data_IF_064311518486
#
_entry.id   IF_064311518486
#
_cell.length_a   1.000
_cell.length_b   1.000
_cell.length_c   1.000
_cell.angle_alpha   90.00
_cell.angle_beta   90.00
_cell.angle_gamma   90.00
#
_symmetry.space_group_name_H-M   'P 1'
#
loop_
_entity.id
_entity.type
_entity.pdbx_description
1 polymer ?
#
# COMPACT_ATOMS: atom_id res chain seq x y z
N UNK A 1 -9.63 -2.33 0.35
CA UNK A 1 -10.32 -1.18 0.78
C UNK A 1 -10.14 -0.69 -0.35
N UNK A 2 -10.78 1.47 -0.49
CA UNK A 2 -11.15 1.52 -1.55
C UNK A 2 -9.53 2.70 -2.28
N UNK A 3 -9.36 2.94 -3.41
CA UNK A 3 -8.20 3.17 -3.94
C UNK A 3 -7.09 2.32 -4.05
N UNK A 4 -6.97 0.89 -3.62
CA UNK A 4 -6.40 -0.07 -3.36
C UNK A 4 -6.77 -1.12 -4.90
N UNK A 5 -5.43 -1.70 -4.95
CA UNK A 5 -5.62 -2.61 -6.34
C UNK A 5 -5.86 -3.75 -5.45
N UNK A 6 -6.96 -4.38 -6.04
CA UNK A 6 -7.43 -5.93 -5.49
C UNK A 6 -7.17 -6.54 -6.59
N UNK A 7 -6.59 -7.97 -6.30
CA UNK A 7 -6.00 -8.82 -7.31
C UNK A 7 -6.60 -10.59 -6.70
N UNK A 8 -7.27 -11.17 -7.37
CA UNK A 8 -7.53 -12.44 -6.79
C UNK A 8 -7.41 -13.43 -8.47
N UNK A 9 -6.78 -14.55 -8.07
CA UNK A 9 -6.48 -15.65 -9.08
C UNK A 9 -7.10 -16.70 -8.96
N UNK A 10 -8.74 -16.94 -9.77
CA UNK A 10 -9.35 -17.94 -9.65
C UNK A 10 -8.48 -19.32 -10.17
N UNK A 11 -8.71 -20.14 -9.09
CA UNK A 11 -7.90 -21.48 -9.39
C UNK A 11 -9.16 -22.63 -10.13
N UNK A 12 -8.97 -23.29 -11.37
CA UNK A 12 -10.00 -24.22 -11.69
C UNK A 12 -8.81 -25.41 -11.92
N UNK A 13 -9.97 -26.53 -12.01
CA UNK A 13 -8.98 -27.59 -12.65
C UNK A 13 -9.85 -28.01 -13.82
N UNK A 14 -9.24 -28.53 -15.38
CA UNK A 14 -10.23 -29.16 -16.28
C UNK A 14 -9.54 -30.78 -16.35
N UNK A 15 -10.20 -31.70 -16.32
CA UNK A 15 -9.67 -33.22 -15.80
C UNK A 15 -9.14 -33.75 -17.46
N UNK A 16 -9.88 -33.11 -18.25
CA UNK A 16 -9.57 -33.62 -19.97
C UNK A 16 -8.58 -32.34 -20.40
N UNK A 17 -8.41 -31.22 -20.08
CA UNK A 17 -7.58 -30.51 -20.39
C UNK A 17 -8.07 -29.13 -21.47
N UNK A 18 -8.82 -29.55 -21.55
CA UNK A 18 -10.17 -28.16 -22.38
C UNK A 18 -9.65 -26.50 -22.23
N UNK A 19 -9.67 -25.87 -23.06
CA UNK A 19 -9.53 -24.27 -22.56
C UNK A 19 -10.79 -23.88 -22.01
N UNK A 20 -10.44 -23.80 -20.48
CA UNK A 20 -10.97 -22.81 -19.86
C UNK A 20 -11.25 -21.68 -20.03
N UNK A 21 -12.75 -20.57 -19.87
CA UNK A 21 -12.95 -19.36 -20.03
C UNK A 21 -13.53 -18.67 -18.73
N UNK A 22 -13.06 -17.81 -18.26
CA UNK A 22 -13.99 -17.13 -16.89
C UNK A 22 -14.57 -15.89 -17.66
N UNK A 23 -16.04 -16.01 -17.02
CA UNK A 23 -16.57 -14.63 -17.11
C UNK A 23 -17.28 -13.92 -15.90
N UNK A 24 -17.56 -12.91 -15.75
CA UNK A 24 -18.27 -12.24 -14.80
C UNK A 24 -19.15 -12.30 -15.03
N UNK A 25 -20.53 -12.37 -15.01
CA UNK A 25 -21.83 -12.22 -14.98
C UNK A 25 -22.81 -11.02 -14.68
N UNK A 26 -22.11 -10.76 -13.83
CA UNK A 26 -23.12 -9.39 -13.52
C UNK A 26 -21.82 -8.05 -13.20
N UNK A 27 -21.59 -6.86 -13.98
CA UNK A 27 -21.18 -5.99 -13.76
C UNK A 27 -20.89 -5.29 -12.37
N UNK A 28 -19.83 -5.81 -12.29
CA UNK A 28 -19.03 -4.19 -10.94
C UNK A 28 -18.34 -3.31 -11.80
N UNK A 29 -18.71 -2.51 -11.23
CA UNK A 29 -17.41 -1.31 -12.51
C UNK A 29 -16.58 -0.87 -12.16
N UNK A 30 -16.21 -1.36 -10.82
CA UNK A 30 -14.68 -1.54 -10.42
C UNK A 30 -13.74 -2.69 -10.72
N UNK A 31 -14.72 -3.58 -11.37
CA UNK A 31 -14.11 -5.13 -11.14
C UNK A 31 -14.19 -6.05 -12.48
N UNK A 32 -12.87 -6.59 -12.88
CA UNK A 32 -12.59 -6.89 -13.93
C UNK A 32 -11.80 -8.50 -13.85
N UNK A 33 -12.26 -9.62 -14.51
CA UNK A 33 -12.08 -10.72 -15.01
C UNK A 33 -10.89 -10.87 -16.18
N UNK A 34 -9.62 -11.49 -16.44
CA UNK A 34 -9.16 -11.71 -17.88
C UNK A 34 -9.53 -13.29 -18.17
N UNK A 35 -9.10 -13.56 -19.34
CA UNK A 35 -9.22 -15.17 -19.57
C UNK A 35 -8.62 -16.25 -19.13
N UNK A 36 -8.02 -15.35 -17.93
CA UNK A 36 -6.86 -16.40 -17.20
C UNK A 36 -7.67 -16.70 -16.25
N UNK A 37 -8.74 -16.40 -15.71
CA UNK A 37 -9.43 -16.14 -14.00
C UNK A 37 -8.78 -15.22 -13.23
N UNK A 38 -8.16 -14.22 -13.59
CA UNK A 38 -7.32 -13.05 -12.82
C UNK A 38 -8.74 -12.19 -12.76
N UNK A 39 -8.93 -12.05 -11.61
CA UNK A 39 -10.33 -10.69 -10.87
C UNK A 39 -8.73 -9.78 -10.52
N UNK A 40 -9.56 -8.21 -10.85
CA UNK A 40 -8.32 -7.25 -10.72
C UNK A 40 -9.42 -5.71 -10.82
N UNK A 41 -9.10 -5.11 -10.22
CA UNK A 41 -9.70 -3.62 -10.10
C UNK A 41 -9.36 -2.80 -8.79
N UNK A 42 -10.03 -1.69 -9.02
CA UNK A 42 -9.52 -0.51 -8.01
C UNK A 42 -10.89 0.16 -7.46
N UNK A 43 -11.94 0.11 -6.26
CA UNK A 43 -12.90 0.25 -5.64
C UNK A 43 -12.64 1.97 -5.89
N UNK A 44 -13.33 2.78 -5.69
CA UNK A 44 -13.14 4.47 -5.57
C UNK A 44 -13.94 4.30 -4.34
N UNK A 45 -13.99 5.99 -3.89
CA UNK A 45 -14.90 6.44 -2.91
C UNK A 45 -15.99 5.91 -2.67
N UNK A 46 -16.47 5.76 -3.98
CA UNK A 46 -18.25 6.04 -4.35
C UNK A 46 -18.42 4.57 -3.90
N UNK A 47 -17.57 3.41 -4.07
CA UNK A 47 -17.96 1.83 -3.79
C UNK A 47 -17.49 1.70 -2.12
N UNK A 48 -17.57 2.91 -1.17
CA UNK A 48 -17.24 2.07 0.19
C UNK A 48 -18.58 1.93 0.71
N UNK A 49 -18.55 0.55 1.49
CA UNK A 49 -19.75 0.00 2.66
C UNK A 49 -20.41 -0.72 1.54
N UNK A 50 -19.76 -0.65 -0.22
CA UNK A 50 -20.85 -1.98 -0.58
C UNK A 50 -20.73 -2.85 -0.20
N UNK A 51 -20.98 -3.84 -0.54
CA UNK A 51 -21.10 -5.51 -0.19
C UNK A 51 -21.65 -6.06 -2.16
N UNK A 52 -21.04 -6.37 -2.55
CA UNK A 52 -21.27 -7.27 -4.19
C UNK A 52 -21.55 -8.68 -4.16
N UNK A 53 -22.55 -9.25 -4.39
CA UNK A 53 -21.81 -10.73 -5.13
C UNK A 53 -21.40 -10.78 -6.66
N UNK A 54 -20.37 -11.41 -6.87
CA UNK A 54 -19.57 -11.83 -7.59
C UNK A 54 -20.02 -13.45 -7.92
N UNK A 55 -21.08 -13.10 -9.41
CA UNK A 55 -21.55 -14.65 -10.45
C UNK A 55 -20.39 -14.97 -10.68
N UNK A 56 -19.39 -15.85 -11.36
CA UNK A 56 -18.39 -16.43 -12.09
C UNK A 56 -19.17 -17.48 -13.05
N UNK A 57 -18.79 -17.32 -14.11
CA UNK A 57 -19.35 -18.61 -14.83
C UNK A 57 -17.90 -18.93 -15.48
N UNK A 58 -17.48 -20.16 -14.85
CA UNK A 58 -16.12 -20.66 -16.11
C UNK A 58 -17.26 -21.67 -17.06
N UNK A 59 -16.55 -21.67 -18.47
CA UNK A 59 -17.10 -22.64 -19.18
C UNK A 59 -15.68 -23.58 -19.85
N UNK A 60 -15.90 -24.23 -20.14
CA UNK A 60 -14.86 -25.66 -21.11
C UNK A 60 -15.43 -25.14 -22.91
N UNK A 61 -14.77 -25.21 -23.38
CA UNK A 61 -14.59 -25.29 -25.18
C UNK A 61 -14.49 -26.75 -25.74
N UNK A 62 -15.08 -27.93 -24.71
CA UNK A 62 -15.29 -28.95 -25.83
C UNK A 62 -16.14 -28.62 -26.76
N UNK A 63 -15.89 -29.72 -28.03
CA UNK A 63 -16.50 -29.25 -29.64
C UNK A 63 -17.88 -30.35 -28.94
N UNK A 64 -18.84 -29.60 -29.13
CA UNK A 64 -20.51 -30.39 -28.86
C UNK A 64 -20.93 -30.10 -27.71
N UNK A 65 -20.26 -30.16 -26.96
CA UNK A 65 -20.96 -30.33 -25.03
C UNK A 65 -20.34 -28.99 -24.39
N UNK A 66 -20.43 -28.09 -24.55
CA UNK A 66 -19.45 -27.14 -23.66
C UNK A 66 -20.68 -27.08 -22.37
N UNK A 67 -19.60 -27.68 -21.44
CA UNK A 67 -19.33 -27.79 -19.77
C UNK A 67 -19.64 -26.08 -19.22
N UNK A 68 -20.09 -25.91 -18.15
CA UNK A 68 -20.29 -24.55 -17.21
C UNK A 68 -20.41 -25.60 -15.69
N UNK A 69 -19.36 -24.69 -14.72
CA UNK A 69 -20.02 -24.70 -14.03
C UNK A 69 -20.04 -22.92 -13.01
N UNK A 70 -20.85 -22.72 -12.17
CA UNK A 70 -20.96 -21.76 -11.59
C UNK A 70 -20.75 -21.31 -10.23
N UNK A 71 -19.62 -20.35 -9.61
CA UNK A 71 -19.06 -19.79 -8.38
C UNK A 71 -19.22 -18.26 -8.17
N UNK A 72 -19.98 -18.68 -6.50
CA UNK A 72 -20.19 -17.32 -6.81
C UNK A 72 -19.79 -16.67 -5.07
N UNK A 73 -19.41 -15.39 -4.70
CA UNK A 73 -18.40 -15.12 -3.42
C UNK A 73 -19.19 -13.38 -2.93
N UNK A 74 -18.66 -13.00 -1.86
CA UNK A 74 -19.47 -12.06 -1.68
C UNK A 74 -17.84 -10.85 -1.68
N UNK A 75 -18.13 -9.70 -2.49
CA UNK A 75 -16.81 -8.40 -2.18
C UNK A 75 -17.49 -7.44 -1.62
N UNK A 76 -16.82 -6.75 -0.35
CA UNK A 76 -17.25 -5.65 0.25
C UNK A 76 -15.93 -5.04 0.00
N UNK A 77 -16.57 -3.71 0.15
CA UNK A 77 -15.14 -2.32 0.27
C UNK A 77 -14.99 -1.56 1.31
N UNK A 78 -14.34 -1.89 1.88
CA UNK A 78 -13.93 -0.92 3.35
C UNK A 78 -13.41 0.54 3.10
N UNK A 79 -13.41 1.28 3.74
CA UNK A 79 -12.26 2.46 4.16
C UNK A 79 -11.06 2.14 3.96
N UNK A 80 -10.27 2.79 3.03
CA UNK A 80 -8.58 2.97 3.40
C UNK A 80 -8.61 4.20 4.63
N UNK A 81 -7.87 3.49 5.43
CA UNK A 81 -6.97 4.48 6.51
C UNK A 81 -6.21 4.86 6.25
N UNK A 82 -5.03 6.08 6.34
CA UNK A 82 -4.29 6.38 5.92
C UNK A 82 -3.12 5.66 7.51
N UNK A 83 -1.49 5.33 6.89
CA UNK A 83 -1.36 4.68 7.70
C UNK A 83 -0.56 5.57 9.07
N UNK A 84 -0.18 5.26 10.36
CA UNK A 84 0.02 5.89 11.39
C UNK A 84 1.03 6.09 11.94
N UNK A 85 1.76 7.27 12.61
CA UNK A 85 3.35 7.13 12.82
C UNK A 85 2.76 7.24 14.42
N UNK A 86 3.37 6.02 15.10
CA UNK A 86 3.17 6.02 16.84
C UNK A 86 4.11 6.37 17.64
N UNK A 87 5.12 6.57 17.20
CA UNK A 87 6.33 7.51 17.48
C UNK A 87 6.79 8.84 17.00
N UNK A 88 7.16 9.90 17.89
CA UNK A 88 7.08 11.03 17.34
C UNK A 88 8.11 11.73 17.90
N UNK A 89 9.19 12.32 17.08
CA UNK A 89 10.41 12.36 17.68
C UNK A 89 10.10 14.50 18.32
N UNK A 90 10.71 14.90 18.72
CA UNK A 90 10.39 16.44 19.32
C UNK A 90 10.60 17.38 18.72
N UNK A 91 9.51 18.29 18.70
CA UNK A 91 9.45 19.62 17.67
C UNK A 91 10.95 20.15 16.93
N UNK A 92 11.94 19.90 18.06
CA UNK A 92 13.61 19.99 17.99
C UNK A 92 14.56 19.05 18.71
N UNK A 93 14.66 18.19 17.70
CA UNK A 93 15.95 17.24 17.93
C UNK A 93 17.27 17.79 18.18
N UNK A 94 18.27 17.51 18.97
CA UNK A 94 19.76 17.80 19.06
C UNK A 94 20.19 16.71 18.52
N UNK A 95 21.25 17.12 17.13
CA UNK A 95 22.48 16.18 16.72
C UNK A 95 23.89 16.77 17.02
N UNK A 96 24.58 15.93 17.75
CA UNK A 96 25.92 16.54 17.42
C UNK A 96 26.85 16.38 16.71
N UNK A 97 27.80 17.14 16.35
CA UNK A 97 29.21 17.01 14.81
C UNK A 97 29.40 15.80 15.48
N UNK A 98 29.93 15.20 14.66
CA UNK A 98 30.84 14.12 14.74
C UNK A 98 30.18 12.68 15.44
N UNK A 99 29.23 12.93 15.60
CA UNK A 99 28.93 11.70 16.59
C UNK A 99 26.81 10.85 15.57
N UNK A 100 26.79 9.97 15.79
CA UNK A 100 25.53 9.10 15.01
C UNK A 100 24.33 9.39 15.47
N UNK A 101 23.54 10.43 14.83
CA UNK A 101 22.17 10.97 14.87
C UNK A 101 21.44 9.98 14.44
N UNK A 102 20.60 9.54 15.63
CA UNK A 102 19.35 8.04 14.53
C UNK A 102 17.95 8.18 15.55
N UNK A 103 17.15 8.11 14.44
CA UNK A 103 16.05 8.23 15.44
C UNK A 103 14.72 7.09 14.44
N UNK A 104 14.26 5.92 15.01
CA UNK A 104 13.35 5.18 14.74
C UNK A 104 11.70 5.25 14.65
N UNK A 105 11.39 5.13 13.75
CA UNK A 105 9.63 5.69 13.69
C UNK A 105 8.90 4.32 14.41
N UNK A 106 7.66 4.40 15.09
CA UNK A 106 6.89 3.30 14.65
C UNK A 106 5.80 3.75 13.90
N UNK A 107 5.28 3.13 12.89
CA UNK A 107 4.38 3.22 11.91
C UNK A 107 3.61 2.54 11.48
N UNK A 108 2.15 2.49 11.89
CA UNK A 108 1.24 1.03 11.29
C UNK A 108 0.12 1.69 11.04
N UNK A 109 -0.55 0.88 9.61
CA UNK A 109 -1.54 0.68 9.28
C UNK A 109 -2.91 0.18 9.66
N UNK A 110 -3.83 0.39 10.08
CA UNK A 110 -5.59 -0.34 10.63
C UNK A 110 -5.92 -1.10 9.67
N UNK A 111 -5.71 -0.97 8.59
CA UNK A 111 -6.19 -1.61 7.55
C UNK A 111 -4.94 -2.86 7.03
N UNK A 112 -4.01 -3.27 7.81
CA UNK A 112 -3.19 -3.51 7.38
C UNK A 112 -2.46 -3.69 5.66
N UNK A 113 -2.38 -2.48 5.42
CA UNK A 113 -1.98 -1.94 4.12
C UNK A 113 -0.87 -2.29 3.65
N UNK A 114 -0.12 -2.29 2.76
CA UNK A 114 1.64 -2.20 2.78
C UNK A 114 1.43 -0.65 2.52
N UNK A 115 2.23 -0.15 2.97
CA UNK A 115 3.01 1.32 2.96
C UNK A 115 4.27 1.58 3.09
N UNK A 116 4.54 2.55 2.13
CA UNK A 116 6.31 3.43 1.72
C UNK A 116 6.26 4.42 3.20
N UNK A 117 7.95 4.55 3.26
CA UNK A 117 7.97 5.20 4.20
C UNK A 117 9.15 6.13 3.14
N UNK A 118 9.09 7.52 3.88
CA UNK A 118 9.86 8.25 2.94
C UNK A 118 10.21 9.18 3.70
N UNK A 119 11.53 10.25 3.06
CA UNK A 119 12.07 11.69 3.80
C UNK A 119 11.83 12.65 2.82
N UNK A 120 11.01 12.99 2.62
CA UNK A 120 11.29 13.89 1.24
C UNK A 120 11.78 15.58 1.50
N UNK A 121 12.08 15.47 2.65
CA UNK A 121 12.74 17.08 3.06
C UNK A 121 13.77 16.75 4.24
N UNK A 122 15.26 16.73 3.91
CA UNK A 122 15.82 16.06 4.94
C UNK A 122 17.32 17.05 4.51
N UNK A 123 18.48 17.63 5.86
CA UNK A 123 19.88 18.20 5.26
C UNK A 123 20.33 16.90 4.40
N UNK A 124 21.42 17.05 3.95
CA UNK A 124 22.37 16.25 3.32
C UNK A 124 23.10 15.15 3.97
N UNK A 125 23.46 15.52 5.03
CA UNK A 125 24.16 14.70 6.37
C UNK A 125 23.05 13.28 6.43
N UNK A 126 21.99 13.58 6.61
CA UNK A 126 20.71 12.32 7.01
C UNK A 126 20.61 11.78 5.79
N UNK A 127 20.40 10.17 6.45
CA UNK A 127 19.63 8.88 5.59
C UNK A 127 18.57 8.61 5.78
N UNK A 128 18.30 7.92 5.25
CA UNK A 128 17.22 6.88 5.63
C UNK A 128 17.17 5.66 5.38
N UNK A 129 16.53 4.63 5.89
CA UNK A 129 16.09 3.14 5.65
C UNK A 129 14.42 2.90 5.76
N UNK A 130 14.06 3.10 4.51
CA UNK A 130 12.72 3.04 4.42
C UNK A 130 11.66 1.30 4.83
N UNK A 131 12.54 0.07 5.08
CA UNK A 131 12.38 -1.11 5.16
C UNK A 131 12.36 -1.24 6.62
N UNK A 132 13.52 -0.11 7.60
CA UNK A 132 13.39 -0.31 9.31
C UNK A 132 12.32 1.25 9.76
N UNK A 133 12.08 2.13 8.90
CA UNK A 133 11.64 3.21 9.46
C UNK A 133 12.63 3.76 10.32
N UNK A 134 13.87 4.19 9.76
CA UNK A 134 15.05 4.77 10.57
C UNK A 134 15.43 5.82 9.55
N UNK A 135 15.82 7.24 10.12
CA UNK A 135 16.57 8.07 10.22
C UNK A 135 17.97 8.15 10.75
N UNK A 136 18.99 8.51 9.82
CA UNK A 136 19.88 8.09 10.42
C UNK A 136 21.53 9.15 9.76
N UNK A 137 22.27 9.67 10.31
CA UNK A 137 23.32 10.31 9.80
C UNK A 137 24.59 10.69 10.96
N UNK A 138 25.39 11.99 10.51
CA UNK A 138 26.74 12.27 10.88
C UNK A 138 27.15 13.45 11.04
N UNK A 139 25.80 14.68 11.31
CA UNK A 139 26.69 15.74 11.23
C UNK A 139 27.93 16.64 10.58
N UNK A 140 28.05 17.26 10.03
CA UNK A 140 29.87 17.96 9.89
C UNK A 140 29.79 19.65 10.99
N UNK A 141 30.95 19.90 11.14
CA UNK A 141 31.06 21.32 11.83
C UNK A 141 30.25 22.81 10.88
N UNK A 142 30.44 22.72 9.22
CA UNK A 142 29.17 23.22 8.34
C UNK A 142 27.92 23.39 9.22
N UNK A 143 27.94 22.03 9.81
CA UNK A 143 25.56 21.82 9.21
C UNK A 143 25.79 22.78 11.01
N UNK A 144 26.10 23.05 11.47
CA UNK A 144 25.96 23.92 12.91
C UNK A 144 25.63 25.19 12.61
N UNK A 145 25.39 25.66 11.49
CA UNK A 145 25.31 27.33 11.13
C UNK A 145 23.13 27.21 10.72
N UNK A 146 23.04 26.34 10.95
CA UNK A 146 21.56 26.46 10.51
C UNK A 146 20.61 25.45 11.38
N UNK A 147 19.26 25.66 11.35
CA UNK A 147 18.36 24.31 12.16
C UNK A 147 18.14 23.86 10.90
N UNK A 148 17.67 22.73 10.72
CA UNK A 148 17.65 21.65 9.61
C UNK A 148 16.13 21.07 9.82
N UNK A 149 14.97 21.38 8.91
CA UNK A 149 13.69 21.16 8.57
C UNK A 149 14.25 19.30 7.91
N UNK A 150 13.27 18.87 8.88
CA UNK A 150 12.75 17.28 8.60
C UNK A 150 11.14 17.35 8.33
N UNK A 151 10.94 16.66 7.00
CA UNK A 151 9.74 15.69 7.10
C UNK A 151 9.59 14.53 6.34
N UNK A 152 8.98 13.51 6.82
CA UNK A 152 8.73 12.22 6.92
C UNK A 152 7.26 12.02 6.07
N UNK A 153 6.82 11.17 5.46
CA UNK A 153 5.76 10.76 4.81
C UNK A 153 5.59 9.29 4.99
N UNK A 154 4.86 8.39 5.71
CA UNK A 154 4.06 7.15 5.10
C UNK A 154 2.55 7.17 4.51
N UNK A 155 2.98 6.64 3.14
CA UNK A 155 1.93 6.33 2.16
C UNK A 155 1.38 5.09 1.56
N UNK A 156 0.37 4.84 1.62
CA UNK A 156 -0.50 3.26 1.16
C UNK A 156 -0.76 3.42 -0.25
N UNK A 157 -2.03 2.55 -0.74
CA UNK A 157 -2.32 3.05 -1.81
C UNK A 157 -3.24 4.55 -2.19
N UNK A 158 -3.47 5.04 -1.60
CA UNK A 158 -4.57 5.91 -1.57
C UNK A 158 -4.41 7.43 -0.61
N UNK A 159 -3.74 6.93 0.69
CA UNK A 159 -3.99 7.78 1.49
C UNK A 159 -2.21 8.32 1.75
N UNK A 160 -2.24 9.50 2.46
CA UNK A 160 -0.88 9.79 2.96
C UNK A 160 -0.93 10.56 4.49
N UNK A 161 -0.16 9.76 5.25
CA UNK A 161 0.52 10.60 6.76
C UNK A 161 2.00 11.53 6.32
N UNK A 162 2.13 12.60 6.71
CA UNK A 162 3.08 13.17 7.22
C UNK A 162 3.38 14.25 8.10
N UNK A 163 4.55 14.60 8.49
CA UNK A 163 4.55 16.06 9.59
C UNK A 163 6.28 16.06 9.30
N UNK A 164 6.33 17.59 9.73
CA UNK A 164 7.55 17.67 10.32
C UNK A 164 8.28 18.34 11.26
N UNK A 165 9.52 18.56 11.48
CA UNK A 165 10.19 18.53 13.19
C UNK A 165 11.99 18.90 12.12
N UNK A 166 12.25 20.04 13.39
CA UNK A 166 13.92 20.10 13.31
C UNK A 166 14.55 19.74 14.10
N UNK A 167 15.96 19.52 13.41
CA UNK A 167 17.14 19.40 14.18
C UNK A 167 18.09 20.18 14.27
N UNK A 168 18.32 20.73 15.24
CA UNK A 168 20.03 21.77 15.55
C UNK A 168 20.77 20.68 15.74
N UNK A 169 21.92 21.31 15.07
CA UNK A 169 23.03 20.65 15.16
C UNK A 169 24.45 21.58 16.34
N UNK A 170 24.92 20.72 17.35
CA UNK A 170 25.75 21.39 18.62
C UNK A 170 26.98 20.77 18.07
N UNK A 171 27.85 21.54 18.61
CA UNK A 171 29.20 20.93 18.78
C UNK A 171 29.50 19.78 19.93
#
# INVERSE_FOLDING_TARGET
HHGCQYSYDVNWNDPDGDVVTCVIDESIAWLNVNSLGQLSGTPTESDIGSSETVLLTITDDRPNVNLSADYSFTISVDENLPPVFETFPEDTMTATVGSQFMFQFGISDANNDDFVFTVPDKPNWLGYNSSDYIISGTPQPSDTTATHNVTVQAADCGEVTSFSFSIVVTN
#
